data_IF_414080832848
#
_entry.id   IF_414080832848
#
_cell.length_a   1.000
_cell.length_b   1.000
_cell.length_c   1.000
_cell.angle_alpha   90.00
_cell.angle_beta   90.00
_cell.angle_gamma   90.00
#
_symmetry.space_group_name_H-M   'P 1'
#
loop_
_entity.id
_entity.type
_entity.pdbx_description
1 polymer ?
#
# COMPACT_ATOMS: atom_id res chain seq x y z
N UNK A 1 -29.79 51.46 -39.70
CA UNK A 1 -28.30 51.71 -38.89
C UNK A 1 -27.16 50.62 -38.88
N UNK A 2 -26.77 50.09 -39.75
CA UNK A 2 -26.31 50.51 -41.62
C UNK A 2 -24.91 51.59 -41.17
N UNK A 3 -23.53 51.01 -41.37
CA UNK A 3 -22.75 51.48 -42.26
C UNK A 3 -21.46 50.78 -40.96
N UNK A 4 -20.66 50.13 -41.68
CA UNK A 4 -19.44 49.60 -43.07
C UNK A 4 -18.64 50.49 -42.61
N UNK A 5 -17.46 49.63 -42.52
CA UNK A 5 -16.19 49.36 -44.01
C UNK A 5 -15.31 49.15 -43.34
N UNK A 6 -13.94 48.62 -43.81
CA UNK A 6 -13.77 48.21 -44.97
C UNK A 6 -12.59 47.43 -45.91
N UNK A 7 -12.27 46.56 -46.32
CA UNK A 7 -11.31 45.72 -46.59
C UNK A 7 -10.01 46.28 -47.18
N UNK A 8 -8.94 45.53 -47.40
CA UNK A 8 -7.96 45.91 -48.15
C UNK A 8 -6.48 45.15 -47.71
N UNK A 9 -6.24 44.16 -48.52
CA UNK A 9 -4.87 42.90 -48.21
C UNK A 9 -3.38 44.17 -49.08
N UNK A 10 -2.15 43.93 -48.90
CA UNK A 10 -1.18 43.59 -49.56
C UNK A 10 -0.01 43.26 -48.95
N UNK A 11 0.66 42.39 -48.55
CA UNK A 11 1.58 41.66 -49.59
C UNK A 11 3.49 42.78 -49.40
N UNK A 12 4.35 42.06 -49.32
CA UNK A 12 4.96 41.28 -50.04
C UNK A 12 6.80 40.98 -49.01
N UNK A 13 7.05 39.81 -49.46
CA UNK A 13 8.38 39.51 -49.75
C UNK A 13 9.17 39.75 -48.91
N UNK A 14 10.13 38.57 -47.89
CA UNK A 14 11.68 39.16 -48.19
C UNK A 14 12.23 37.52 -46.81
N UNK A 15 13.58 37.17 -47.91
CA UNK A 15 13.81 35.67 -46.97
C UNK A 15 15.62 36.27 -46.51
N UNK A 16 16.11 35.91 -45.77
CA UNK A 16 17.39 35.01 -45.56
C UNK A 16 17.76 34.87 -44.10
N UNK A 17 18.26 34.06 -43.98
CA UNK A 17 19.02 33.52 -42.65
C UNK A 17 20.48 34.63 -42.30
N UNK A 18 20.16 35.11 -40.74
CA UNK A 18 21.62 34.75 -40.28
C UNK A 18 21.66 34.77 -39.09
N UNK A 19 22.70 34.05 -38.37
CA UNK A 19 22.37 33.55 -37.24
C UNK A 19 22.44 34.25 -35.62
N UNK A 20 21.72 33.82 -34.65
CA UNK A 20 21.86 33.77 -33.21
C UNK A 20 22.12 35.19 -32.47
N UNK A 21 20.99 35.69 -31.74
CA UNK A 21 20.86 35.96 -30.34
C UNK A 21 20.15 35.45 -29.28
N UNK A 22 20.11 33.86 -28.74
CA UNK A 22 19.30 32.88 -28.06
C UNK A 22 19.73 32.85 -26.86
N UNK A 23 21.58 32.59 -26.77
CA UNK A 23 22.37 32.05 -25.74
C UNK A 23 22.36 33.18 -24.62
N UNK A 24 22.33 34.71 -25.44
CA UNK A 24 22.49 35.16 -24.21
C UNK A 24 21.54 35.84 -22.67
N UNK A 25 20.70 35.38 -23.36
CA UNK A 25 19.25 35.99 -22.59
C UNK A 25 19.07 34.80 -21.55
N UNK A 26 19.69 33.46 -21.96
CA UNK A 26 19.44 32.30 -20.98
C UNK A 26 20.78 32.36 -19.95
N UNK A 27 21.78 33.33 -20.54
CA UNK A 27 22.88 33.34 -19.36
C UNK A 27 22.67 33.72 -18.37
N UNK A 28 21.66 35.35 -18.46
CA UNK A 28 21.21 36.88 -18.10
C UNK A 28 19.80 36.25 -16.90
N UNK A 29 19.35 35.06 -16.88
CA UNK A 29 18.50 34.46 -15.95
C UNK A 29 18.69 33.40 -14.92
N UNK A 30 19.91 32.91 -15.23
CA UNK A 30 20.37 31.91 -14.02
C UNK A 30 21.59 32.92 -13.21
N UNK A 31 21.22 34.15 -12.91
CA UNK A 31 22.33 34.93 -11.70
C UNK A 31 21.31 35.18 -11.05
N UNK A 32 20.12 35.58 -11.26
CA UNK A 32 18.87 36.20 -10.43
C UNK A 32 18.23 35.68 -9.16
N UNK A 33 18.30 34.54 -9.35
CA UNK A 33 17.42 33.82 -8.56
C UNK A 33 18.95 32.99 -6.94
N UNK A 34 19.76 33.56 -7.09
CA UNK A 34 20.50 33.05 -6.14
C UNK A 34 20.83 33.98 -4.84
N UNK A 35 19.96 34.40 -4.28
CA UNK A 35 19.81 35.08 -3.16
C UNK A 35 18.74 35.06 -2.21
N UNK A 36 18.54 34.32 -0.95
CA UNK A 36 18.09 34.18 -0.05
C UNK A 36 17.47 32.66 0.57
N UNK A 37 18.35 32.89 1.49
CA UNK A 37 18.02 31.51 2.32
C UNK A 37 19.96 30.89 2.42
N UNK A 38 20.79 31.89 3.42
CA UNK A 38 21.61 31.00 4.84
C UNK A 38 20.80 30.47 5.37
N UNK A 39 21.80 30.06 6.32
CA UNK A 39 21.43 29.48 7.43
C UNK A 39 20.97 28.32 7.84
N UNK A 40 21.40 26.88 7.79
CA UNK A 40 21.22 26.43 8.79
C UNK A 40 22.70 25.76 8.93
N UNK A 41 23.62 25.98 10.05
CA UNK A 41 24.78 24.92 10.08
C UNK A 41 25.00 23.63 10.75
N UNK A 42 26.12 22.99 10.54
CA UNK A 42 26.63 21.71 11.24
C UNK A 42 25.69 20.42 10.73
N UNK A 43 26.54 19.43 10.42
CA UNK A 43 27.49 18.55 10.79
C UNK A 43 28.44 18.44 9.80
N UNK A 44 29.80 18.38 9.47
CA UNK A 44 30.87 17.59 8.69
C UNK A 44 31.09 16.28 8.64
N UNK A 45 31.60 15.38 7.52
CA UNK A 45 31.54 14.34 7.13
C UNK A 45 33.37 14.14 7.45
N UNK A 46 33.59 13.15 8.92
CA UNK A 46 34.91 12.92 8.42
C UNK A 46 34.93 11.72 8.24
N UNK A 47 35.27 11.09 7.47
CA UNK A 47 35.64 9.41 6.52
C UNK A 47 36.59 8.86 7.53
N UNK A 48 36.31 7.43 7.78
CA UNK A 48 36.70 6.41 8.22
C UNK A 48 36.57 5.28 7.44
N UNK A 49 37.21 4.88 6.65
CA UNK A 49 37.51 3.06 6.18
C UNK A 49 36.71 2.27 6.95
N UNK A 50 36.05 1.38 6.35
CA UNK A 50 35.30 0.14 7.29
C UNK A 50 36.04 -1.29 7.04
N UNK A 51 36.69 -1.62 8.40
CA UNK A 51 37.19 -2.97 8.83
C UNK A 51 36.28 -3.24 9.19
N UNK A 52 36.19 -4.96 8.71
CA UNK A 52 35.25 -5.95 9.18
C UNK A 52 34.46 -5.84 11.03
N UNK A 53 34.13 -5.10 11.73
CA UNK A 53 33.47 -5.39 12.55
C UNK A 53 32.09 -6.13 12.50
N UNK A 54 32.08 -7.06 12.82
CA UNK A 54 31.38 -8.00 13.50
C UNK A 54 30.36 -7.43 14.01
N UNK A 55 29.13 -7.26 13.49
CA UNK A 55 28.16 -6.34 14.33
C UNK A 55 27.16 -7.26 15.80
N UNK A 56 27.47 -6.54 16.39
CA UNK A 56 27.04 -6.89 17.93
C UNK A 56 25.51 -7.83 18.18
N UNK A 57 25.03 -8.86 17.84
CA UNK A 57 24.15 -9.48 18.14
C UNK A 57 23.48 -8.73 19.41
N UNK A 58 22.40 -7.21 18.93
CA UNK A 58 21.05 -6.65 20.17
C UNK A 58 20.06 -7.44 20.31
N UNK A 59 20.62 -7.82 21.88
CA UNK A 59 19.23 -8.90 22.27
C UNK A 59 18.22 -8.38 21.65
N UNK A 60 17.29 -9.32 21.64
CA UNK A 60 15.72 -9.20 21.12
C UNK A 60 14.87 -8.10 22.11
N UNK A 61 14.46 -7.63 21.90
CA UNK A 61 14.36 -6.53 22.62
C UNK A 61 12.71 -6.88 23.54
N UNK A 62 12.58 -6.76 24.52
CA UNK A 62 11.63 -7.20 25.23
C UNK A 62 10.48 -6.36 25.34
N UNK A 63 9.12 -7.32 25.51
CA UNK A 63 7.83 -5.95 25.11
C UNK A 63 7.22 -6.27 26.54
N UNK A 64 6.57 -4.83 26.54
CA UNK A 64 5.62 -4.70 27.70
C UNK A 64 4.84 -5.74 28.10
N UNK A 65 4.58 -5.58 29.38
CA UNK A 65 3.96 -6.63 29.99
C UNK A 65 2.51 -6.77 29.47
N UNK A 66 1.62 -6.28 28.34
CA UNK A 66 0.34 -6.69 28.33
C UNK A 66 -0.07 -6.73 26.92
N UNK A 67 0.82 -8.17 26.10
CA UNK A 67 1.05 -8.22 24.52
C UNK A 67 1.29 -9.93 24.72
N UNK A 68 0.89 -10.56 24.74
CA UNK A 68 1.59 -12.18 24.39
C UNK A 68 1.69 -12.47 23.13
N UNK A 69 3.07 -13.03 22.71
CA UNK A 69 3.58 -13.27 21.68
C UNK A 69 4.05 -14.60 21.60
N UNK A 70 3.52 -14.72 20.34
CA UNK A 70 4.34 -16.29 19.71
C UNK A 70 4.60 -16.30 18.19
N UNK A 71 5.76 -17.05 18.13
CA UNK A 71 6.16 -17.04 16.55
C UNK A 71 6.10 -19.10 16.16
N UNK A 72 5.75 -18.99 14.95
CA UNK A 72 5.27 -20.71 14.31
C UNK A 72 6.17 -21.13 13.24
N UNK A 73 7.06 -21.82 12.73
CA UNK A 73 8.13 -21.83 11.40
C UNK A 73 7.60 -22.96 11.22
N UNK A 74 7.89 -22.98 9.93
CA UNK A 74 7.63 -24.49 9.21
C UNK A 74 6.67 -25.06 8.62
N UNK A 75 6.01 -26.21 7.94
CA UNK A 75 5.05 -26.87 7.65
C UNK A 75 4.15 -26.85 8.21
N UNK A 76 4.07 -27.23 9.73
CA UNK A 76 2.75 -27.26 10.79
C UNK A 76 2.53 -25.96 11.26
N UNK A 77 3.68 -23.88 10.92
CA UNK A 77 3.22 -23.46 11.68
C UNK A 77 1.57 -22.99 11.73
N UNK A 78 0.78 -22.67 10.83
CA UNK A 78 -0.60 -22.73 11.00
C UNK A 78 -1.19 -23.33 12.07
N UNK A 79 -1.32 -24.98 12.00
CA UNK A 79 -2.26 -25.88 12.75
C UNK A 79 -1.70 -25.42 14.20
N UNK A 80 -0.23 -25.31 14.50
CA UNK A 80 0.39 -24.65 15.92
C UNK A 80 -0.20 -23.24 16.15
N UNK A 81 -0.46 -22.10 15.31
CA UNK A 81 -0.99 -21.16 15.35
C UNK A 81 -2.27 -20.96 15.70
N UNK A 82 -3.12 -22.22 15.19
CA UNK A 82 -4.53 -22.03 15.50
C UNK A 82 -4.97 -22.97 17.04
N UNK A 83 -3.61 -23.77 17.27
CA UNK A 83 -3.40 -24.47 18.55
C UNK A 83 -3.41 -23.69 20.00
N UNK A 84 -2.51 -22.64 19.19
CA UNK A 84 -2.63 -21.39 20.34
C UNK A 84 -3.73 -20.58 20.64
N UNK A 85 -4.46 -20.27 19.72
CA UNK A 85 -5.39 -19.25 19.41
C UNK A 85 -6.52 -19.88 20.36
N UNK A 86 -7.26 -21.33 20.40
CA UNK A 86 -8.06 -22.22 20.78
C UNK A 86 -8.07 -21.45 22.58
N UNK A 87 -7.14 -21.31 22.87
CA UNK A 87 -6.86 -20.77 24.45
C UNK A 87 -7.48 -19.49 24.55
N UNK A 88 -7.72 -18.41 23.56
CA UNK A 88 -8.17 -17.23 23.57
C UNK A 88 -9.32 -16.84 22.69
N UNK A 89 -9.79 -17.95 22.08
CA UNK A 89 -10.67 -17.61 20.47
C UNK A 89 -12.33 -16.81 21.07
N UNK A 90 -12.79 -17.49 22.46
CA UNK A 90 -14.00 -16.92 22.56
C UNK A 90 -13.26 -15.10 23.15
N UNK A 91 -12.37 -15.01 23.09
CA UNK A 91 -11.62 -13.14 23.19
C UNK A 91 -11.53 -12.65 21.97
N UNK A 92 -11.11 -13.33 21.25
CA UNK A 92 -10.73 -12.38 20.44
C UNK A 92 -11.61 -11.75 19.53
N UNK A 93 -10.73 -10.42 19.07
CA UNK A 93 -11.66 -9.03 18.69
C UNK A 93 -12.08 -9.12 16.89
N UNK A 94 -10.81 -9.85 16.72
CA UNK A 94 -10.86 -9.99 15.38
C UNK A 94 -10.38 -12.05 15.45
N UNK A 95 -11.20 -12.15 14.02
CA UNK A 95 -10.81 -14.20 13.78
C UNK A 95 -10.46 -13.93 12.59
N UNK A 96 -9.65 -15.15 12.17
CA UNK A 96 -8.62 -15.61 10.73
C UNK A 96 -9.22 -16.74 10.99
N UNK A 97 -9.52 -17.51 9.48
CA UNK A 97 -9.50 -18.71 8.76
C UNK A 97 -8.14 -19.16 8.36
N UNK A 98 -7.50 -20.03 9.58
CA UNK A 98 -6.38 -20.05 9.20
C UNK A 98 -5.96 -21.31 8.14
N UNK A 99 -6.79 -21.73 7.96
CA UNK A 99 -6.89 -22.40 6.68
C UNK A 99 -6.94 -22.23 5.95
N UNK A 100 -7.06 -20.86 5.34
CA UNK A 100 -6.77 -20.13 4.14
C UNK A 100 -5.38 -19.52 4.03
N UNK A 101 -4.57 -20.04 4.82
CA UNK A 101 -3.06 -19.76 5.08
C UNK A 101 -2.49 -20.92 4.82
N UNK A 102 -3.02 -21.71 4.69
CA UNK A 102 -2.04 -23.53 5.12
C UNK A 102 -0.74 -23.91 4.25
N UNK A 103 -0.45 -22.53 3.38
CA UNK A 103 0.77 -22.79 2.67
C UNK A 103 1.72 -21.70 3.55
N UNK A 104 1.51 -20.91 4.52
CA UNK A 104 1.95 -20.19 5.21
C UNK A 104 3.57 -21.04 6.11
N UNK A 105 4.32 -20.60 5.99
CA UNK A 105 5.94 -21.00 6.57
C UNK A 105 6.06 -20.37 7.70
N UNK A 106 5.85 -19.55 7.91
CA UNK A 106 6.04 -18.22 8.78
C UNK A 106 4.55 -18.18 9.15
N UNK A 107 4.33 -17.89 10.94
CA UNK A 107 3.18 -17.24 11.67
C UNK A 107 3.41 -16.74 12.67
N UNK A 108 3.35 -15.38 13.55
CA UNK A 108 3.81 -14.64 13.96
C UNK A 108 2.17 -13.86 14.63
N UNK A 109 1.74 -14.34 16.01
CA UNK A 109 0.66 -13.89 16.51
C UNK A 109 0.69 -13.29 18.01
N UNK A 110 0.64 -11.61 17.88
CA UNK A 110 0.92 -10.68 19.28
C UNK A 110 -0.98 -10.28 19.74
N UNK A 111 -0.98 -10.82 20.85
CA UNK A 111 -2.19 -10.51 21.57
C UNK A 111 -2.12 -9.20 22.36
N UNK A 112 -2.81 -8.25 22.17
CA UNK A 112 -2.92 -6.91 23.35
C UNK A 112 -3.76 -7.80 24.00
N UNK A 113 -3.90 -7.09 24.77
CA UNK A 113 -5.12 -7.59 26.17
C UNK A 113 -6.07 -6.35 26.08
N UNK A 114 -7.07 -6.06 26.29
CA UNK A 114 -7.93 -4.54 26.12
C UNK A 114 -8.63 -4.69 27.33
N UNK A 115 -8.86 -3.27 27.95
CA UNK A 115 -9.46 -3.04 29.46
C UNK A 115 -10.82 -4.25 29.88
N UNK A 116 -11.56 -4.53 28.17
CA UNK A 116 -12.63 -5.18 28.38
C UNK A 116 -12.41 -7.07 29.19
N UNK A 117 -11.09 -7.63 28.87
CA UNK A 117 -10.18 -8.44 28.74
C UNK A 117 -10.34 -9.45 27.58
N UNK A 118 -10.60 -9.14 26.44
CA UNK A 118 -10.89 -9.83 25.31
C UNK A 118 -9.49 -8.95 24.71
N UNK A 119 -8.92 -9.46 23.31
CA UNK A 119 -7.85 -9.27 23.10
C UNK A 119 -8.10 -8.95 21.54
N UNK A 120 -7.18 -7.55 20.99
CA UNK A 120 -6.83 -7.55 19.86
C UNK A 120 -5.67 -8.16 19.51
N UNK A 121 -5.81 -8.61 17.97
CA UNK A 121 -4.40 -10.03 17.84
C UNK A 121 -4.10 -8.85 16.45
N UNK A 122 -2.57 -9.48 16.57
CA UNK A 122 -1.82 -9.08 15.32
C UNK A 122 -1.46 -10.60 14.86
N UNK A 123 -1.91 -10.54 13.30
CA UNK A 123 -1.26 -11.74 12.55
C UNK A 123 -0.47 -11.30 11.67
N UNK A 124 0.64 -12.27 11.62
CA UNK A 124 1.72 -11.66 10.30
C UNK A 124 2.35 -13.15 9.96
N UNK A 125 1.88 -13.44 8.73
CA UNK A 125 2.09 -14.16 7.61
C UNK A 125 2.94 -14.60 6.80
N UNK A 126 3.82 -15.17 6.46
CA UNK A 126 4.70 -15.50 5.48
C UNK A 126 4.81 -16.51 4.64
N UNK A 127 4.72 -16.95 3.53
CA UNK A 127 4.85 -18.24 2.59
C UNK A 127 6.30 -18.32 1.72
N UNK A 128 6.55 -19.36 1.99
CA UNK A 128 7.51 -19.98 0.97
C UNK A 128 8.68 -19.14 2.09
N UNK A 129 9.12 -18.85 3.34
CA UNK A 129 10.43 -18.59 4.32
C UNK A 129 11.11 -19.58 4.60
N UNK A 130 12.48 -19.14 3.52
CA UNK A 130 13.07 -20.11 3.93
C UNK A 130 13.84 -20.48 5.34
N UNK A 131 14.78 -21.24 5.60
CA UNK A 131 15.53 -21.47 7.16
C UNK A 131 15.85 -20.56 7.61
N UNK A 132 16.97 -20.03 6.52
CA UNK A 132 17.86 -18.67 6.56
C UNK A 132 16.91 -17.26 7.24
N UNK A 133 15.65 -17.24 6.88
CA UNK A 133 14.91 -15.94 6.71
C UNK A 133 13.98 -16.07 7.93
N UNK A 134 13.90 -16.92 8.33
CA UNK A 134 13.14 -17.05 9.97
C UNK A 134 13.33 -16.16 10.81
N UNK A 135 14.93 -15.78 11.21
CA UNK A 135 14.96 -14.81 11.84
C UNK A 135 14.77 -13.56 11.83
N UNK A 136 15.20 -13.19 10.71
CA UNK A 136 14.77 -11.84 9.81
C UNK A 136 13.14 -11.65 10.25
N UNK A 137 12.34 -12.56 9.59
CA UNK A 137 10.92 -12.64 9.86
C UNK A 137 10.27 -12.36 11.58
N UNK A 138 11.37 -13.06 12.27
CA UNK A 138 10.98 -13.08 13.85
C UNK A 138 10.98 -11.76 13.96
N UNK A 139 12.70 -11.17 13.65
CA UNK A 139 12.85 -9.83 14.20
C UNK A 139 12.08 -8.81 13.69
N UNK A 140 11.47 -8.84 12.39
CA UNK A 140 9.99 -8.04 11.64
C UNK A 140 8.97 -8.09 12.49
N UNK A 141 8.51 -9.39 12.69
CA UNK A 141 7.23 -9.55 13.66
C UNK A 141 7.33 -8.40 15.10
N UNK A 142 8.51 -9.37 15.68
CA UNK A 142 8.46 -8.27 16.66
C UNK A 142 8.68 -6.81 16.98
N UNK A 143 9.35 -6.26 15.81
CA UNK A 143 8.91 -4.90 15.61
C UNK A 143 7.75 -4.04 15.37
N UNK A 144 7.02 -5.01 14.59
CA UNK A 144 5.45 -4.59 14.16
C UNK A 144 5.02 -4.54 15.30
N UNK A 145 5.05 -6.15 16.28
CA UNK A 145 4.42 -6.21 17.08
C UNK A 145 4.58 -5.43 18.30
N UNK A 146 5.68 -4.67 18.70
CA UNK A 146 5.65 -3.86 19.59
C UNK A 146 5.22 -2.13 19.28
N UNK A 147 5.46 -2.06 17.77
CA UNK A 147 4.81 -0.70 17.40
C UNK A 147 2.94 -1.10 17.14
N UNK A 148 2.55 -2.20 17.13
CA UNK A 148 1.13 -2.68 17.64
C UNK A 148 0.69 -2.41 18.95
N UNK A 149 1.57 -3.20 20.04
CA UNK A 149 1.20 -2.40 21.62
C UNK A 149 1.48 -1.40 21.75
N UNK A 150 2.06 0.02 21.08
CA UNK A 150 2.07 1.06 21.21
C UNK A 150 0.91 1.82 21.15
N UNK A 151 0.28 1.33 19.65
CA UNK A 151 -0.78 2.13 19.16
C UNK A 151 -2.04 2.20 20.19
N UNK A 152 -2.54 3.52 20.10
CA UNK A 152 -3.79 4.04 20.81
C UNK A 152 -4.40 3.00 20.70
N UNK A 153 -5.13 2.34 22.15
CA UNK A 153 -6.76 1.77 21.85
C UNK A 153 -7.37 2.18 21.62
N UNK A 154 -8.06 3.72 21.50
CA UNK A 154 -8.80 4.44 21.08
C UNK A 154 -8.43 5.41 20.32
N UNK A 155 -8.90 6.41 19.29
CA UNK A 155 -8.88 7.25 18.94
C UNK A 155 -10.19 8.02 18.62
N UNK A 156 -9.50 9.46 18.32
CA UNK A 156 -11.53 10.17 18.22
C UNK A 156 -10.56 10.82 16.66
N UNK A 157 -11.74 10.52 15.50
CA UNK A 157 -11.50 10.72 14.40
C UNK A 157 -12.74 10.96 12.98
N UNK A 158 -12.53 12.05 12.51
CA UNK A 158 -13.91 12.28 11.31
C UNK A 158 -13.70 11.43 9.93
N UNK A 159 -14.88 11.04 9.97
CA UNK A 159 -14.75 10.50 8.21
C UNK A 159 -15.48 11.41 7.20
N UNK A 160 -14.11 11.62 6.50
CA UNK A 160 -14.85 13.08 5.39
C UNK A 160 -15.66 13.98 6.11
N UNK A 161 -17.09 14.24 6.23
CA UNK A 161 -17.71 15.31 6.44
C UNK A 161 -19.02 14.61 7.19
N UNK A 162 -18.54 13.56 7.57
CA UNK A 162 -19.01 12.99 9.08
C UNK A 162 -18.27 13.51 10.40
N UNK A 163 -18.93 13.16 11.56
CA UNK A 163 -18.36 14.15 12.62
C UNK A 163 -18.03 13.48 13.38
N UNK A 164 -16.29 13.50 14.19
CA UNK A 164 -15.77 12.69 14.69
C UNK A 164 -16.32 11.98 15.84
N UNK A 165 -15.79 10.79 15.60
CA UNK A 165 -16.24 9.42 16.36
C UNK A 165 -15.01 8.58 17.60
N UNK A 166 -15.49 8.37 18.47
CA UNK A 166 -14.40 7.04 18.85
C UNK A 166 -14.16 5.60 18.65
N UNK A 167 -13.32 5.70 17.99
CA UNK A 167 -12.86 3.99 17.15
C UNK A 167 -12.07 3.60 18.13
N UNK A 168 -12.18 2.50 18.27
CA UNK A 168 -11.41 1.65 18.87
C UNK A 168 -10.74 0.28 18.02
N UNK A 169 -9.43 0.08 18.59
CA UNK A 169 -8.65 -0.94 17.45
C UNK A 169 -9.58 -2.31 17.89
N UNK A 170 -9.67 -3.08 17.07
CA UNK A 170 -9.97 -4.90 17.05
C UNK A 170 -8.90 -5.48 16.52
N UNK A 171 -7.79 -5.19 15.95
CA UNK A 171 -6.90 -5.80 15.59
C UNK A 171 -6.12 -5.35 14.11
N UNK A 172 -4.75 -6.08 13.88
CA UNK A 172 -4.47 -6.17 12.72
C UNK A 172 -3.95 -7.25 11.95
N UNK A 173 -3.72 -7.23 10.64
CA UNK A 173 -3.48 -8.24 9.92
C UNK A 173 -2.10 -7.51 9.55
N UNK A 174 -0.89 -7.79 9.99
CA UNK A 174 -0.11 -6.94 9.56
C UNK A 174 0.40 -6.94 8.26
N UNK A 175 1.01 -8.52 7.40
CA UNK A 175 1.12 -8.37 6.08
C UNK A 175 1.29 -9.88 6.31
N UNK A 176 0.35 -10.01 4.66
CA UNK A 176 1.03 -11.44 4.27
C UNK A 176 1.47 -11.43 2.87
N UNK A 177 2.16 -12.04 2.66
CA UNK A 177 3.37 -11.71 1.65
C UNK A 177 3.30 -12.96 0.57
N UNK A 178 3.04 -13.07 -0.39
CA UNK A 178 3.03 -13.50 -2.17
C UNK A 178 4.32 -13.11 -2.79
N UNK A 179 5.35 -13.87 -3.79
CA UNK A 179 5.74 -13.58 -4.68
C UNK A 179 5.52 -14.35 -5.54
N UNK A 180 6.42 -14.05 -6.82
CA UNK A 180 6.77 -14.61 -8.20
C UNK A 180 8.13 -14.49 -8.61
N UNK A 181 8.29 -16.17 -9.31
CA UNK A 181 9.86 -15.70 -9.80
C UNK A 181 9.90 -15.26 -11.53
N UNK A 182 10.33 -14.48 -11.73
CA UNK A 182 10.72 -14.54 -13.17
C UNK A 182 12.22 -14.80 -13.43
N UNK A 183 11.98 -15.87 -14.60
CA UNK A 183 13.44 -16.42 -15.23
C UNK A 183 13.74 -15.20 -16.58
N UNK A 184 14.97 -14.56 -16.38
CA UNK A 184 15.28 -13.99 -17.58
C UNK A 184 15.43 -15.41 -18.43
N UNK A 185 16.15 -15.05 -20.16
CA UNK A 185 16.47 -15.79 -20.92
C UNK A 185 17.97 -16.15 -20.05
N UNK A 186 18.48 -15.08 -19.83
CA UNK A 186 19.69 -15.46 -19.27
C UNK A 186 20.06 -16.48 -17.93
N UNK A 187 18.99 -16.43 -17.72
CA UNK A 187 18.68 -17.73 -16.18
C UNK A 187 18.49 -16.78 -14.83
N UNK A 188 18.87 -15.30 -14.75
CA UNK A 188 18.90 -14.88 -13.52
C UNK A 188 17.33 -14.62 -13.05
N UNK A 189 17.30 -15.08 -11.88
CA UNK A 189 16.04 -15.33 -11.35
C UNK A 189 15.76 -13.74 -10.65
N UNK A 190 14.15 -12.98 -10.65
CA UNK A 190 14.11 -11.72 -10.50
C UNK A 190 12.62 -11.79 -9.63
N UNK A 191 12.77 -11.68 -8.32
CA UNK A 191 11.33 -11.97 -7.62
C UNK A 191 10.48 -10.70 -7.76
N UNK A 192 9.35 -10.74 -7.99
CA UNK A 192 8.34 -9.64 -7.73
C UNK A 192 7.25 -10.09 -6.48
N UNK A 193 6.85 -8.89 -6.09
CA UNK A 193 5.95 -9.22 -4.21
C UNK A 193 5.03 -8.54 -4.24
N UNK A 194 3.93 -9.29 -3.30
CA UNK A 194 2.45 -8.66 -3.45
C UNK A 194 2.41 -9.10 -2.16
N UNK A 195 2.05 -8.02 -1.61
CA UNK A 195 1.98 -7.56 0.28
C UNK A 195 0.59 -7.16 0.28
N UNK A 196 -0.02 -7.69 1.28
CA UNK A 196 -1.43 -6.84 1.79
C UNK A 196 -1.66 -7.37 3.23
N UNK A 197 -2.24 -6.24 3.49
CA UNK A 197 -2.12 -6.01 5.42
C UNK A 197 -3.54 -5.12 5.55
N UNK A 198 -4.37 -5.23 6.62
CA UNK A 198 -5.41 -4.26 7.37
C UNK A 198 -5.27 -3.80 8.50
N UNK A 199 -5.84 -2.98 9.22
CA UNK A 199 -6.10 -2.36 10.54
C UNK A 199 -7.37 -2.23 10.58
N UNK A 200 -7.90 -2.70 11.54
CA UNK A 200 -9.69 -3.11 11.81
C UNK A 200 -9.74 -1.82 12.79
N UNK A 201 -10.89 -1.16 12.74
CA UNK A 201 -11.42 -0.52 13.74
C UNK A 201 -12.71 0.00 13.95
N UNK A 202 -13.65 0.39 15.22
CA UNK A 202 -14.86 0.19 15.30
C UNK A 202 -15.29 1.22 15.94
N UNK A 203 -16.63 2.03 15.58
CA UNK A 203 -17.02 2.92 16.39
C UNK A 203 -18.42 2.51 16.46
N UNK A 204 -19.27 3.11 17.93
CA UNK A 204 -20.63 2.84 17.96
C UNK A 204 -21.15 3.84 17.29
N UNK A 205 -22.94 3.52 16.71
CA UNK A 205 -23.22 4.31 15.98
C UNK A 205 -24.96 4.59 16.71
N UNK A 206 -25.84 5.46 16.60
CA UNK A 206 -26.75 5.65 17.18
C UNK A 206 -27.78 4.05 17.12
N UNK A 207 -27.91 3.71 15.15
CA UNK A 207 -28.28 2.61 14.65
C UNK A 207 -27.54 1.69 14.47
N UNK A 208 -26.37 1.73 14.80
CA UNK A 208 -25.40 0.45 14.65
C UNK A 208 -23.94 0.57 15.01
N UNK A 209 -23.13 -0.23 14.09
CA UNK A 209 -22.16 0.15 14.22
C UNK A 209 -21.09 0.85 13.22
N UNK A 210 -20.07 1.32 12.97
CA UNK A 210 -19.03 1.50 11.34
C UNK A 210 -17.98 1.03 12.22
N UNK A 211 -17.50 0.17 11.29
CA UNK A 211 -15.91 -0.79 11.02
C UNK A 211 -14.97 0.07 10.08
N UNK A 212 -14.15 0.60 10.47
CA UNK A 212 -13.38 1.18 9.94
C UNK A 212 -12.28 0.28 9.20
N UNK A 213 -11.60 0.02 8.06
CA UNK A 213 -11.12 -0.86 7.56
C UNK A 213 -9.92 -0.76 7.02
N UNK A 214 -8.84 -0.74 7.18
CA UNK A 214 -7.85 0.39 6.13
C UNK A 214 -6.98 -0.69 5.62
N UNK A 215 -6.52 -0.72 4.85
CA UNK A 215 -5.93 -1.69 3.60
C UNK A 215 -4.78 -1.13 3.57
N UNK A 216 -3.52 -1.87 3.67
CA UNK A 216 -2.51 -1.50 2.99
C UNK A 216 -1.44 -2.88 2.35
N UNK A 217 -1.84 -2.27 0.98
CA UNK A 217 -1.35 -3.15 -0.13
C UNK A 217 0.02 -2.71 -0.73
N UNK A 218 1.38 -3.06 -0.56
CA UNK A 218 2.47 -3.56 -1.32
C UNK A 218 2.40 -4.31 -2.37
N UNK A 219 3.13 -3.32 -3.68
CA UNK A 219 3.32 -3.91 -4.88
C UNK A 219 4.72 -3.46 -5.04
N UNK A 220 5.36 -4.53 -4.88
CA UNK A 220 7.22 -4.36 -4.58
C UNK A 220 7.91 -5.33 -6.03
N UNK A 221 8.85 -4.68 -6.72
CA UNK A 221 9.51 -5.10 -7.60
C UNK A 221 11.00 -4.95 -6.67
N UNK A 222 12.19 -5.04 -7.37
CA UNK A 222 13.63 -4.99 -6.66
C UNK A 222 13.54 -3.44 -7.29
N UNK A 223 15.11 -2.85 -6.82
CA UNK A 223 14.89 -1.78 -7.61
C UNK A 223 16.06 -1.29 -8.92
N UNK A 224 15.85 -0.71 -9.79
CA UNK A 224 16.80 -0.73 -11.07
C UNK A 224 18.18 -0.97 -10.66
N UNK A 225 18.69 -0.72 -9.78
CA UNK A 225 20.01 -0.61 -9.59
C UNK A 225 20.38 -2.54 -9.59
N UNK A 226 19.57 -3.57 -9.05
CA UNK A 226 19.74 -4.78 -8.42
C UNK A 226 18.75 -5.66 -9.48
N UNK A 227 18.73 -4.95 -10.96
CA UNK A 227 18.48 -5.81 -12.44
C UNK A 227 19.41 -6.14 -12.74
N UNK A 228 19.53 -7.21 -13.58
CA UNK A 228 20.22 -7.34 -14.45
C UNK A 228 20.69 -6.60 -16.02
N UNK A 229 21.11 -6.30 -16.46
CA UNK A 229 21.81 -5.20 -17.14
C UNK A 229 20.34 -4.95 -18.46
N UNK A 230 19.87 -5.87 -18.83
CA UNK A 230 19.12 -6.19 -20.00
C UNK A 230 17.53 -6.56 -19.71
N UNK A 231 17.44 -6.23 -18.25
CA UNK A 231 15.89 -6.49 -17.53
C UNK A 231 15.28 -5.65 -16.93
N UNK A 232 14.30 -5.20 -17.12
CA UNK A 232 13.53 -4.09 -16.53
C UNK A 232 12.01 -4.98 -16.07
N UNK A 233 11.31 -4.83 -14.96
CA UNK A 233 10.34 -4.66 -14.27
C UNK A 233 9.78 -3.43 -13.38
N UNK A 234 8.38 -3.01 -13.28
CA UNK A 234 7.01 -2.53 -13.32
C UNK A 234 5.96 -3.08 -12.42
N UNK A 235 5.33 -2.28 -11.76
CA UNK A 235 4.27 -2.45 -11.18
C UNK A 235 3.18 -1.74 -12.61
N UNK A 236 2.54 -3.01 -12.79
CA UNK A 236 1.82 -2.19 -14.26
C UNK A 236 0.24 -1.94 -13.25
N UNK A 237 -0.26 -2.82 -12.49
CA UNK A 237 -1.77 -2.93 -11.70
C UNK A 237 -2.04 -3.31 -10.59
N UNK A 238 -2.46 -2.57 -9.55
CA UNK A 238 -2.97 -3.08 -8.32
C UNK A 238 -4.44 -3.07 -8.32
N UNK A 239 -4.84 -4.44 -7.83
CA UNK A 239 -6.76 -4.14 -7.39
C UNK A 239 -6.40 -4.47 -6.08
N UNK A 240 -7.69 -4.08 -5.26
CA UNK A 240 -8.14 -4.20 -3.95
C UNK A 240 -9.00 -4.28 -3.97
N UNK A 241 -9.94 -5.58 -3.45
CA UNK A 241 -11.34 -5.77 -3.12
C UNK A 241 -11.78 -5.92 -1.66
N UNK A 242 -12.67 -5.42 -1.29
CA UNK A 242 -13.37 -5.74 0.21
C UNK A 242 -14.98 -5.96 -0.26
N UNK A 243 -14.92 -7.35 0.42
CA UNK A 243 -16.47 -8.28 0.46
C UNK A 243 -17.09 -8.22 1.44
N UNK A 244 -18.32 -7.92 1.52
CA UNK A 244 -19.25 -8.54 3.09
C UNK A 244 -19.90 -9.63 2.61
N UNK A 245 -19.03 -10.57 3.51
CA UNK A 245 -19.79 -12.22 3.44
C UNK A 245 -21.02 -12.39 4.59
N UNK A 246 -21.36 -11.83 5.39
CA UNK A 246 -22.29 -12.05 6.26
C UNK A 246 -22.24 -10.48 7.25
N UNK A 247 -23.68 -10.10 8.13
CA UNK A 247 -24.69 -10.30 7.70
C UNK A 247 -25.25 -10.08 6.82
N UNK A 248 -26.81 -10.46 6.32
CA UNK A 248 -27.58 -10.14 5.37
C UNK A 248 -27.24 -8.70 4.54
N UNK A 249 -27.63 -8.35 3.46
CA UNK A 249 -27.27 -6.91 3.24
C UNK A 249 -28.19 -5.86 3.13
N UNK A 250 -29.46 -6.21 4.39
CA UNK A 250 -30.02 -5.14 5.24
C UNK A 250 -29.72 -5.06 6.45
N UNK A 251 -28.52 -5.64 6.85
CA UNK A 251 -28.62 -5.99 7.92
C UNK A 251 -26.35 -5.22 8.25
N UNK A 252 -25.76 -5.47 7.34
CA UNK A 252 -24.56 -4.88 6.93
C UNK A 252 -24.40 -4.56 5.38
N UNK A 253 -24.00 -3.54 5.35
CA UNK A 253 -23.76 -2.80 3.84
C UNK A 253 -22.46 -1.63 4.34
N UNK A 254 -22.05 -1.54 3.39
CA UNK A 254 -20.96 -0.31 2.94
C UNK A 254 -21.69 0.72 2.92
N UNK A 255 -21.69 1.57 4.40
CA UNK A 255 -22.27 2.73 4.48
C UNK A 255 -21.77 4.21 4.35
N UNK A 256 -22.73 4.73 3.75
CA UNK A 256 -22.84 5.48 2.84
C UNK A 256 -21.95 7.32 3.70
N UNK A 257 -20.46 8.04 3.21
CA UNK A 257 -20.40 8.91 3.35
C UNK A 257 -19.63 9.62 2.08
N UNK A 258 -19.16 10.66 1.84
CA UNK A 258 -18.44 11.24 0.87
C UNK A 258 -16.83 10.86 1.11
N UNK A 259 -16.40 10.00 1.93
CA UNK A 259 -15.65 8.69 1.10
C UNK A 259 -15.88 7.26 0.70
N UNK A 260 -16.87 7.58 0.18
CA UNK A 260 -17.02 6.47 -0.88
C UNK A 260 -16.19 7.28 -2.25
N UNK A 261 -14.96 6.28 -2.47
CA UNK A 261 -13.74 6.90 -3.14
C UNK A 261 -14.32 6.37 -5.30
N UNK A 262 -15.77 6.42 -5.03
CA UNK A 262 -16.45 6.21 -6.72
C UNK A 262 -15.60 7.48 -7.37
N UNK A 263 -15.64 7.02 -8.87
CA UNK A 263 -15.34 7.70 -9.65
C UNK A 263 -14.14 7.17 -10.19
N UNK A 264 -13.03 7.59 -10.90
CA UNK A 264 -12.07 7.97 -11.35
C UNK A 264 -11.40 8.87 -11.46
N UNK A 265 -9.87 8.85 -11.71
CA UNK A 265 -8.87 9.78 -11.75
C UNK A 265 -7.79 9.44 -12.28
N UNK A 266 -6.95 10.65 -12.17
CA UNK A 266 -5.33 10.42 -12.32
C UNK A 266 -4.61 11.22 -11.93
N UNK A 267 -3.76 10.80 -11.05
CA UNK A 267 -2.70 11.38 -10.50
C UNK A 267 -1.50 11.63 -11.17
N UNK A 268 -0.83 13.14 -10.57
CA UNK A 268 0.27 13.39 -11.48
C UNK A 268 1.19 13.56 -10.46
N UNK A 269 1.15 13.31 -9.37
CA UNK A 269 1.84 13.50 -7.96
C UNK A 269 2.28 11.92 -7.89
N UNK A 270 3.33 11.76 -7.34
CA UNK A 270 3.34 10.89 -6.78
C UNK A 270 2.93 10.10 -5.32
N UNK A 271 1.95 10.77 -5.08
CA UNK A 271 0.99 10.08 -3.73
C UNK A 271 -0.21 11.22 -3.76
N UNK A 272 -0.99 10.26 -3.86
CA UNK A 272 -3.05 10.96 -3.51
C UNK A 272 -3.27 10.28 -2.68
N UNK A 273 -3.93 11.75 -1.58
CA UNK A 273 -4.49 11.28 -0.30
C UNK A 273 -6.24 11.66 -0.38
N UNK A 274 -7.01 10.45 -0.27
CA UNK A 274 -8.08 10.52 -0.17
C UNK A 274 -8.31 10.27 1.50
N UNK A 275 -9.47 11.30 1.82
CA UNK A 275 -9.65 11.53 3.18
C UNK A 275 -8.89 12.37 3.90
N UNK A 276 -9.98 13.03 4.97
CA UNK A 276 -9.39 13.63 6.44
C UNK A 276 -8.11 14.77 6.21
N UNK A 277 -8.55 16.02 6.42
CA UNK A 277 -7.36 17.24 6.23
C UNK A 277 -7.06 16.72 7.99
N UNK A 278 -6.17 17.05 8.24
CA UNK A 278 -5.36 16.63 9.28
C UNK A 278 -5.67 18.15 9.86
N UNK A 279 -6.17 18.08 11.38
CA UNK A 279 -6.46 18.46 12.55
C UNK A 279 -5.53 17.50 13.42
N UNK A 280 -4.06 17.25 13.45
CA UNK A 280 -3.60 16.77 14.51
C UNK A 280 -3.80 17.37 15.45
N UNK A 281 -4.31 16.21 16.38
CA UNK A 281 -3.91 16.35 17.72
C UNK A 281 -3.58 14.78 18.28
N UNK A 282 -2.44 14.67 17.89
CA UNK A 282 -1.97 13.70 18.11
C UNK A 282 -2.24 11.86 18.21
N UNK A 283 -3.27 11.26 17.57
CA UNK A 283 -3.61 9.89 17.14
C UNK A 283 -5.09 9.98 16.41
N UNK A 284 -4.78 10.52 15.56
CA UNK A 284 -6.12 10.26 14.41
C UNK A 284 -5.98 8.94 13.34
N UNK A 285 -7.02 8.60 13.41
CA UNK A 285 -7.21 7.62 12.14
C UNK A 285 -6.42 7.57 11.04
N UNK A 286 -6.07 6.30 10.91
CA UNK A 286 -5.19 6.52 9.30
C UNK A 286 -6.06 6.96 8.03
N UNK A 287 -5.08 7.79 6.87
CA UNK A 287 -6.09 8.47 5.85
C UNK A 287 -5.65 7.76 4.65
N UNK A 288 -6.80 7.27 4.08
CA UNK A 288 -6.36 6.61 2.42
C UNK A 288 -5.87 7.23 1.54
N UNK A 289 -4.42 6.49 1.04
CA UNK A 289 -3.94 6.94 0.20
C UNK A 289 -3.06 6.34 -1.02
N UNK A 290 -2.52 6.06 -2.11
CA UNK A 290 -2.07 5.48 -2.56
C UNK A 290 -1.25 5.91 -3.67
N UNK A 291 0.29 5.63 -4.06
CA UNK A 291 1.55 5.87 -4.35
C UNK A 291 2.90 5.53 -4.84
N UNK A 292 3.74 5.92 -4.91
CA UNK A 292 5.05 5.28 -5.01
C UNK A 292 6.14 5.75 -4.17
N UNK A 293 6.03 4.18 -2.89
CA UNK A 293 6.98 4.76 -1.86
C UNK A 293 8.55 5.70 -1.59
N UNK A 294 8.71 6.41 -3.07
CA UNK A 294 10.20 6.39 -2.55
C UNK A 294 10.36 7.95 -2.71
N UNK A 295 11.83 8.42 -2.49
CA UNK A 295 11.56 9.77 -2.12
C UNK A 295 12.01 10.76 -3.42
N UNK A 296 12.51 9.92 -4.49
CA UNK A 296 12.86 10.60 -5.86
C UNK A 296 12.02 10.21 -6.74
N UNK A 297 10.43 10.26 -6.58
CA UNK A 297 9.35 9.80 -7.38
C UNK A 297 8.73 11.27 -8.10
N UNK A 298 9.58 12.04 -8.45
CA UNK A 298 8.88 13.24 -9.44
C UNK A 298 8.59 12.53 -10.89
N UNK A 299 7.32 13.21 -11.08
CA UNK A 299 7.37 13.00 -12.77
C UNK A 299 6.57 11.66 -12.93
N UNK A 300 6.18 10.69 -11.57
CA UNK A 300 5.44 9.63 -12.00
C UNK A 300 3.94 9.96 -11.63
N UNK A 301 3.22 8.69 -12.25
CA UNK A 301 1.48 9.00 -12.40
C UNK A 301 0.97 7.77 -12.71
N UNK A 302 -0.08 7.90 -12.25
CA UNK A 302 -1.07 6.51 -11.83
C UNK A 302 -2.52 7.21 -12.43
N UNK A 303 -3.30 6.22 -12.84
CA UNK A 303 -4.75 6.72 -12.45
C UNK A 303 -5.34 5.52 -11.42
N UNK A 304 -6.28 5.70 -10.96
CA UNK A 304 -7.39 4.95 -9.87
C UNK A 304 -8.28 4.96 -10.72
N UNK A 305 -9.44 3.77 -10.26
CA UNK A 305 -10.68 3.89 -10.20
C UNK A 305 -11.27 3.03 -8.89
N UNK A 306 -12.55 3.23 -8.74
CA UNK A 306 -12.78 2.68 -7.68
C UNK A 306 -14.11 2.47 -8.21
N UNK A 307 -15.29 0.86 -8.11
CA UNK A 307 -16.15 0.22 -9.03
C UNK A 307 -16.94 -0.39 -7.36
N UNK A 308 -18.34 -0.43 -7.58
CA UNK A 308 -19.18 -1.23 -6.97
C UNK A 308 -20.02 -2.54 -7.90
N UNK A 309 -19.21 -3.53 -7.75
CA UNK A 309 -20.11 -4.48 -8.26
C UNK A 309 -21.42 -4.66 -7.84
N UNK A 310 -21.14 -4.34 -6.04
CA UNK A 310 -22.44 -3.85 -5.58
C UNK A 310 -22.04 -2.80 -4.24
N UNK A 311 -23.05 -1.88 -4.79
CA UNK A 311 -22.33 -1.20 -3.77
C UNK A 311 -22.80 -0.73 -1.99
N UNK A 312 -23.50 -1.99 -1.85
CA UNK A 312 -23.42 -2.42 -0.30
C UNK A 312 -22.86 -3.25 -0.17
N UNK A 313 -21.75 -4.12 -0.75
CA UNK A 313 -21.42 -5.52 -0.34
C UNK A 313 -20.04 -5.64 -0.64
N UNK A 314 -20.03 -5.14 -2.00
CA UNK A 314 -18.28 -5.07 -2.84
C UNK A 314 -17.83 -4.13 -3.19
N UNK A 315 -17.17 -3.44 -2.92
CA UNK A 315 -15.63 -2.70 -2.81
C UNK A 315 -14.62 -2.94 -3.85
N UNK A 316 -14.22 -2.63 -4.95
CA UNK A 316 -12.92 -2.86 -5.77
C UNK A 316 -12.15 -1.14 -5.85
N UNK A 317 -11.25 -1.48 -5.38
CA UNK A 317 -10.06 -0.47 -6.28
C UNK A 317 -8.69 -1.29 -6.83
N UNK A 318 -9.27 -0.05 -7.93
CA UNK A 318 -8.01 -0.62 -8.98
C UNK A 318 -7.06 0.81 -9.42
N UNK A 319 -5.37 0.49 -8.88
CA UNK A 319 -4.64 1.44 -9.56
C UNK A 319 -3.97 1.01 -10.59
N UNK A 320 -3.69 1.85 -12.00
CA UNK A 320 -3.50 1.07 -13.27
C UNK A 320 -2.75 2.16 -13.56
N UNK A 321 -2.41 1.96 -15.38
CA UNK A 321 -1.12 2.93 -15.83
C UNK A 321 0.02 4.20 -15.10
N UNK A 322 0.50 2.72 -14.12
CA UNK A 322 1.57 2.92 -13.45
C UNK A 322 3.06 3.32 -14.24
N UNK A 323 3.17 5.23 -14.08
CA UNK A 323 4.01 5.32 -15.13
C UNK A 323 5.21 6.40 -15.00
N UNK A 324 6.06 6.39 -15.37
CA UNK A 324 7.33 7.50 -15.49
C UNK A 324 6.63 8.60 -16.47
N UNK A 325 6.21 9.50 -16.24
CA UNK A 325 6.23 10.75 -17.50
C UNK A 325 7.74 11.66 -17.94
N UNK A 326 7.80 10.99 -19.03
CA UNK A 326 8.56 11.48 -20.24
C UNK A 326 8.36 13.03 -20.73
N UNK A 327 9.19 13.05 -21.28
CA UNK A 327 9.57 14.86 -22.00
C UNK A 327 8.20 14.11 -23.12
N UNK A 328 8.48 13.08 -23.98
CA UNK A 328 8.08 13.10 -25.46
C UNK A 328 7.21 11.49 -25.15
N UNK A 329 7.50 10.33 -24.64
CA UNK A 329 6.54 9.47 -23.89
C UNK A 329 6.60 9.14 -22.54
N UNK A 330 5.40 8.45 -22.50
CA UNK A 330 5.69 8.08 -20.90
C UNK A 330 5.78 6.47 -20.78
N UNK A 331 6.97 5.96 -19.65
CA UNK A 331 7.63 4.64 -19.47
C UNK A 331 6.38 4.00 -18.38
N UNK A 332 6.40 2.95 -18.46
CA UNK A 332 6.07 2.31 -17.02
C UNK A 332 7.04 2.37 -15.93
N UNK A 333 6.62 2.41 -14.59
CA UNK A 333 7.55 3.12 -13.69
C UNK A 333 8.46 1.72 -12.79
N UNK A 334 9.34 1.75 -13.82
CA UNK A 334 10.53 0.72 -13.64
C UNK A 334 11.25 0.59 -12.17
N UNK A 335 11.13 -0.25 -11.88
CA UNK A 335 12.03 -0.91 -10.47
C UNK A 335 11.23 -0.20 -9.35
N UNK A 336 9.67 0.90 -9.64
CA UNK A 336 9.12 2.08 -8.53
C UNK A 336 8.32 0.76 -7.98
N UNK A 337 8.44 0.83 -6.54
CA UNK A 337 7.22 0.10 -5.66
C UNK A 337 6.29 1.44 -5.29
N UNK A 338 4.89 0.57 -5.91
CA UNK A 338 3.85 1.28 -5.63
C UNK A 338 2.64 0.67 -4.46
N UNK A 339 2.52 1.60 -3.63
CA UNK A 339 1.69 1.61 -2.23
C UNK A 339 -0.06 1.86 -2.27
N UNK A 340 -0.85 1.16 -2.14
CA UNK A 340 -1.72 1.50 -1.87
C UNK A 340 -2.23 1.61 -0.25
N UNK A 341 -3.15 2.08 -0.05
CA UNK A 341 -3.57 2.14 1.59
C UNK A 341 -5.49 2.74 1.56
N UNK A 342 -6.45 1.66 1.00
CA UNK A 342 -7.46 1.39 0.65
C UNK A 342 -8.13 1.91 1.65
N UNK A 343 -9.42 2.35 1.78
CA UNK A 343 -10.53 1.85 3.10
C UNK A 343 -11.70 2.26 2.66
N UNK A 344 -12.11 1.10 3.56
CA UNK A 344 -14.05 0.81 2.96
C UNK A 344 -14.39 0.69 4.99
N UNK A 345 -15.79 1.18 4.71
CA UNK A 345 -16.65 1.67 6.26
C UNK A 345 -17.66 0.95 5.81
N UNK A 346 -17.54 -0.55 6.31
CA UNK A 346 -18.44 -1.38 6.66
C UNK A 346 -19.56 -1.10 8.16
N UNK A 347 -20.75 -0.83 7.54
CA UNK A 347 -21.85 0.13 8.48
C UNK A 347 -22.94 -1.56 9.07
N UNK A 348 -23.17 -1.83 10.36
CA UNK A 348 -24.05 -3.06 10.62
C UNK A 348 -24.99 -2.36 11.77
N UNK A 349 -26.27 -2.82 11.09
CA UNK A 349 -27.22 -2.21 12.11
C UNK A 349 -27.76 -3.04 13.60
N UNK A 350 -27.91 -2.20 14.62
CA UNK A 350 -28.60 -2.87 15.79
C UNK A 350 -29.32 -4.20 15.52
N UNK A 351 -29.43 -5.10 16.20
CA UNK A 351 -30.12 -5.84 16.31
C UNK A 351 -30.08 -7.08 15.32
N UNK A 352 -28.69 -7.40 14.50
CA UNK A 352 -28.10 -7.92 14.00
C UNK A 352 -27.58 -8.64 15.06
N UNK A 353 -26.89 -9.99 14.85
CA UNK A 353 -26.11 -10.93 15.79
C UNK A 353 -24.91 -9.96 15.93
N UNK A 354 -24.68 -9.45 16.89
CA UNK A 354 -23.44 -8.55 17.52
C UNK A 354 -22.34 -8.87 17.39
N UNK A 355 -21.95 -10.54 16.16
CA UNK A 355 -20.43 -10.86 16.74
C UNK A 355 -19.83 -11.22 14.97
N UNK A 356 -20.55 -11.14 14.61
CA UNK A 356 -19.77 -11.55 12.94
C UNK A 356 -20.46 -11.11 11.73
N UNK A 357 -19.65 -9.57 11.61
CA UNK A 357 -19.16 -9.38 10.21
C UNK A 357 -18.14 -9.79 9.62
N UNK A 358 -18.51 -10.74 8.82
CA UNK A 358 -17.44 -11.39 8.02
C UNK A 358 -16.63 -10.61 6.62
N UNK A 359 -15.43 -10.18 6.72
CA UNK A 359 -15.51 -9.41 5.30
C UNK A 359 -14.05 -10.32 5.12
N UNK A 360 -14.60 -10.63 3.57
CA UNK A 360 -13.58 -10.74 2.53
C UNK A 360 -12.37 -9.59 2.00
N UNK A 361 -11.43 -9.50 2.10
CA UNK A 361 -9.92 -9.15 1.74
C UNK A 361 -9.64 -9.62 0.32
N UNK A 362 -8.89 -8.95 -0.58
CA UNK A 362 -8.30 -9.44 -1.83
C UNK A 362 -7.42 -8.64 -2.26
N UNK A 363 -6.32 -8.84 -2.36
CA UNK A 363 -5.18 -7.93 -3.06
C UNK A 363 -4.38 -8.44 -4.21
N UNK A 364 -4.20 -8.02 -5.53
CA UNK A 364 -3.46 -8.42 -6.41
C UNK A 364 -2.46 -7.77 -7.36
N UNK A 365 -1.45 -7.90 -7.34
CA UNK A 365 -0.31 -6.98 -8.23
C UNK A 365 -0.03 -7.74 -9.21
N UNK A 366 -0.14 -6.86 -10.70
CA UNK A 366 -0.06 -7.27 -12.44
C UNK A 366 1.54 -6.37 -12.20
N UNK A 367 2.86 -7.00 -13.08
CA UNK A 367 3.91 -6.64 -13.39
C UNK A 367 4.26 -6.73 -14.81
N UNK A 368 4.53 -5.70 -15.62
CA UNK A 368 5.34 -5.49 -16.72
C UNK A 368 6.86 -5.58 -16.56
N UNK A 369 7.04 -6.26 -17.37
CA UNK A 369 8.73 -6.67 -17.03
C UNK A 369 8.68 -6.93 -18.83
N UNK A 370 10.09 -5.93 -19.60
CA UNK A 370 10.80 -6.29 -20.54
C UNK A 370 12.31 -6.74 -20.47
N UNK A 371 12.77 -7.48 -21.75
CA UNK A 371 13.93 -7.99 -21.27
C UNK A 371 14.53 -7.62 -23.07
N UNK A 372 15.32 -7.09 -23.21
CA UNK A 372 16.34 -6.57 -24.43
C UNK A 372 16.73 -8.05 -25.51
N UNK A 373 16.26 -8.11 -26.32
CA UNK A 373 16.45 -9.01 -27.54
C UNK A 373 16.96 -8.99 -28.53
N UNK A 374 18.38 -9.14 -28.93
CA UNK A 374 19.02 -9.14 -30.14
C UNK A 374 18.27 -10.14 -31.47
N UNK A 375 17.90 -9.88 -32.24
CA UNK A 375 17.13 -10.68 -33.36
C UNK A 375 18.28 -9.68 -34.27
N UNK A 376 18.72 -10.86 -34.84
CA UNK A 376 19.38 -10.98 -36.39
C UNK A 376 18.51 -11.71 -37.34
N UNK A 377 18.67 -11.04 -38.45
CA UNK A 377 17.57 -11.29 -39.56
C UNK A 377 18.78 -11.08 -41.13
N UNK A 378 19.52 -11.88 -41.35
CA UNK A 378 20.81 -11.71 -42.10
C UNK A 378 21.40 -10.87 -41.48
N UNK A 379 22.38 -9.92 -41.98
CA UNK A 379 23.31 -8.81 -42.08
C UNK A 379 22.63 -7.75 -40.78
N UNK A 380 21.77 -7.94 -40.70
CA UNK A 380 20.54 -6.84 -39.62
C UNK A 380 21.01 -7.52 -38.29
N UNK A 381 20.73 -6.76 -37.03
CA UNK A 381 20.34 -6.67 -36.01
C UNK A 381 20.08 -5.51 -35.15
N UNK A 382 18.67 -6.04 -34.62
CA UNK A 382 18.55 -4.58 -33.70
C UNK A 382 18.19 -5.20 -32.65
N UNK A 383 17.46 -4.62 -31.52
CA UNK A 383 17.32 -4.49 -29.91
C UNK A 383 15.74 -4.91 -30.07
N UNK A 384 15.29 -5.85 -29.74
CA UNK A 384 13.85 -5.63 -29.32
C UNK A 384 13.38 -5.49 -27.96
N UNK A 385 12.53 -5.22 -27.17
CA UNK A 385 12.08 -4.92 -26.05
C UNK A 385 10.63 -5.93 -25.68
N UNK A 386 10.71 -6.80 -26.11
CA UNK A 386 9.06 -7.41 -25.59
C UNK A 386 9.16 -7.52 -24.38
N UNK A 387 7.61 -6.78 -24.48
CA UNK A 387 6.60 -6.73 -23.03
C UNK A 387 5.93 -8.03 -22.33
N UNK A 388 6.28 -8.20 -21.47
CA UNK A 388 5.52 -9.47 -20.74
C UNK A 388 4.78 -8.95 -19.63
N UNK A 389 3.83 -9.38 -18.99
CA UNK A 389 2.86 -9.53 -18.22
C UNK A 389 3.11 -10.68 -17.24
N UNK A 390 3.24 -10.22 -15.80
CA UNK A 390 3.12 -11.70 -15.01
C UNK A 390 2.51 -11.27 -13.77
N UNK A 391 2.16 -12.12 -13.19
CA UNK A 391 0.64 -11.97 -11.70
C UNK A 391 1.52 -12.52 -10.65
N UNK A 392 1.67 -11.78 -9.85
CA UNK A 392 2.05 -12.31 -8.63
C UNK A 392 0.90 -13.00 -7.92
N UNK A 393 0.86 -14.32 -7.01
CA UNK A 393 -0.54 -14.95 -6.38
C UNK A 393 -0.97 -14.00 -5.86
N UNK A 394 -2.13 -13.86 -5.79
CA UNK A 394 -3.50 -13.26 -5.34
C UNK A 394 -3.31 -13.80 -3.53
N UNK A 395 -3.21 -12.60 -2.87
CA UNK A 395 -3.63 -12.41 -1.58
C UNK A 395 -5.08 -12.69 -1.32
N UNK A 396 -5.88 -13.20 -0.47
CA UNK A 396 -7.14 -13.32 -0.25
C UNK A 396 -7.66 -13.86 1.11
N UNK A 397 -8.02 -13.36 2.00
CA UNK A 397 -8.56 -13.73 2.99
C UNK A 397 -9.48 -13.41 3.79
N UNK A 398 -10.07 -14.06 4.73
CA UNK A 398 -11.23 -13.65 5.41
C UNK A 398 -11.35 -13.36 7.39
N UNK A 399 -12.11 -11.94 7.06
CA UNK A 399 -12.15 -11.48 8.74
C UNK A 399 -12.97 -11.62 9.34
N UNK A 400 -13.83 -12.25 10.50
CA UNK A 400 -14.66 -12.14 11.46
C UNK A 400 -14.19 -11.29 12.69
N UNK A 401 -14.69 -9.99 12.80
CA UNK A 401 -14.72 -9.36 13.47
C UNK A 401 -15.81 -9.42 14.69
N UNK A 402 -15.41 -9.15 16.21
CA UNK A 402 -16.52 -9.09 17.41
C UNK A 402 -15.74 -8.33 18.40
N UNK A 403 -16.23 -7.33 18.53
CA UNK A 403 -16.08 -6.21 19.17
C UNK A 403 -16.75 -6.76 20.48
N UNK A 404 -16.22 -7.14 21.35
CA UNK A 404 -16.72 -7.96 22.88
C UNK A 404 -16.87 -6.81 23.78
N UNK A 405 -16.42 -5.36 23.58
CA UNK A 405 -16.60 -4.23 24.48
C UNK A 405 -17.72 -3.81 24.51
N UNK A 406 -18.39 -4.08 23.96
CA UNK A 406 -20.03 -3.38 23.31
C UNK A 406 -21.28 -3.91 24.68
N UNK A 407 -20.87 -5.08 24.98
CA UNK A 407 -21.94 -5.80 25.57
C UNK A 407 -21.23 -5.71 26.87
N UNK A 408 -20.93 -4.63 27.41
CA UNK A 408 -20.93 -4.35 29.03
C UNK A 408 -21.81 -3.56 29.48
N UNK A 409 -22.82 -3.73 29.82
CA UNK A 409 -23.67 -2.73 30.76
C UNK A 409 -23.89 -2.82 31.57
#
# INVERSE_FOLDING_TARGET
>A
MCLSQNIVQTTVRGASMKWKPLFAVLLGLLVVGSVVLAEVRGYEEVGVSPSPQKEPSLPLPVPGDNVALKTFSGKSSTQMAEQFLQKYWDRLTLRINLEEFSNATFVGIALRRLPSGAYAPLYYLGYDVKASDVEVMTKSFYIEARKFGKLPLKVRGALADEPPREWTSIGRISTVTTSEEITTREGHKVHVYNKLGADFWVAEARMGYYYYVYMSHEAKVPSERDFPKNFRVAVKEVRERATILNPSPEQAYFGVGSFRPEGSGSSSEPTVTWGLNIGIDAKGLPSAAAGFSETYTKGLIFKWYTDDIDANRDIEFQFYDLKKKGLLSSSPAWGKIFVAHPVVVPFVKKGTPFHMIELKLRGEAEFVYEEDVIICLGYNCWVSHPRHTVQAPPIEFTVEMYPWFINRR
#
